data_IF_321355518009
#
_entry.id   IF_321355518009
#
_cell.length_a   1.000
_cell.length_b   1.000
_cell.length_c   1.000
_cell.angle_alpha   90.00
_cell.angle_beta   90.00
_cell.angle_gamma   90.00
#
_symmetry.space_group_name_H-M   'P 1'
#
loop_
_entity.id
_entity.type
_entity.pdbx_description
1 polymer ?
#
# COMPACT_ATOMS: atom_id res chain seq x y z
N UNK A 1 -12.83 15.76 -32.34
CA UNK A 1 -12.25 15.31 -30.90
C UNK A 1 -13.01 16.76 -30.38
N UNK A 2 -13.19 16.68 -29.16
CA UNK A 2 -13.61 17.92 -27.82
C UNK A 2 -13.67 18.94 -28.35
N UNK A 3 -12.08 19.31 -28.96
CA UNK A 3 -11.67 20.60 -29.43
C UNK A 3 -12.70 21.04 -30.61
N UNK A 4 -13.03 20.45 -31.56
CA UNK A 4 -14.17 21.11 -32.66
C UNK A 4 -15.59 21.32 -31.76
N UNK A 5 -15.95 20.67 -30.91
CA UNK A 5 -17.00 21.13 -30.37
C UNK A 5 -16.89 22.34 -29.54
N UNK A 6 -15.55 22.40 -28.71
CA UNK A 6 -15.51 23.55 -27.66
C UNK A 6 -15.59 25.04 -29.24
N UNK A 7 -15.10 25.16 -29.88
CA UNK A 7 -14.70 25.74 -31.32
C UNK A 7 -15.91 26.36 -31.66
N UNK A 8 -16.74 25.52 -31.56
CA UNK A 8 -18.13 25.84 -31.94
C UNK A 8 -19.48 26.60 -31.05
N UNK A 9 -18.96 26.71 -30.26
CA UNK A 9 -19.51 27.28 -29.25
C UNK A 9 -18.66 28.49 -29.01
N UNK A 10 -17.96 28.85 -29.17
CA UNK A 10 -17.23 30.06 -28.70
C UNK A 10 -16.86 30.88 -29.77
N UNK A 11 -17.28 30.69 -31.22
CA UNK A 11 -17.57 31.23 -32.12
C UNK A 11 -18.98 31.83 -32.38
N UNK A 12 -19.92 31.64 -31.60
CA UNK A 12 -21.18 32.62 -31.33
C UNK A 12 -22.53 32.03 -31.63
N UNK A 13 -22.56 30.63 -32.08
CA UNK A 13 -23.44 29.97 -32.76
C UNK A 13 -24.73 30.19 -31.43
N UNK A 14 -25.69 30.93 -31.86
CA UNK A 14 -27.15 30.37 -30.93
C UNK A 14 -27.53 29.23 -31.48
N UNK A 15 -27.05 27.79 -30.60
CA UNK A 15 -27.75 26.81 -30.52
C UNK A 15 -29.08 26.55 -29.41
N UNK A 16 -29.82 26.82 -29.39
CA UNK A 16 -31.53 26.90 -29.10
C UNK A 16 -31.17 25.95 -28.59
N UNK A 17 -31.15 25.09 -27.70
CA UNK A 17 -31.82 23.31 -27.10
C UNK A 17 -32.71 23.72 -26.28
N UNK A 18 -34.15 23.54 -26.41
CA UNK A 18 -35.03 23.41 -26.10
C UNK A 18 -35.46 22.03 -25.16
N UNK A 19 -35.40 22.05 -24.10
CA UNK A 19 -35.21 20.95 -22.95
C UNK A 19 -37.46 20.83 -22.81
N UNK A 20 -37.62 19.99 -23.35
CA UNK A 20 -38.85 19.23 -22.95
C UNK A 20 -38.78 18.87 -21.70
N UNK A 21 -39.12 19.30 -20.56
CA UNK A 21 -39.43 18.62 -19.38
C UNK A 21 -40.49 17.60 -19.49
N UNK A 22 -40.46 16.49 -19.77
CA UNK A 22 -40.69 15.13 -19.53
C UNK A 22 -40.81 15.05 -18.11
N UNK A 23 -41.67 15.11 -17.08
CA UNK A 23 -41.73 14.78 -15.52
C UNK A 23 -42.27 13.56 -15.71
N UNK A 24 -41.08 12.22 -16.10
CA UNK A 24 -41.25 11.26 -15.43
C UNK A 24 -41.07 10.78 -14.03
N UNK A 25 -41.77 10.85 -13.12
CA UNK A 25 -41.47 10.30 -11.71
C UNK A 25 -41.13 9.14 -11.82
N UNK A 26 -39.99 8.92 -11.56
CA UNK A 26 -39.01 7.46 -10.95
C UNK A 26 -38.61 8.13 -9.78
N UNK A 27 -39.18 7.15 -8.79
CA UNK A 27 -38.44 7.40 -7.53
C UNK A 27 -37.59 6.41 -7.36
N UNK A 28 -37.18 7.19 -7.29
CA UNK A 28 -34.84 6.37 -6.88
C UNK A 28 -35.36 6.60 -5.43
N UNK A 29 -36.13 5.08 -5.10
CA UNK A 29 -35.63 4.78 -3.72
C UNK A 29 -34.24 4.33 -3.80
N UNK A 30 -33.35 5.33 -3.36
CA UNK A 30 -32.14 5.20 -2.78
C UNK A 30 -32.57 4.75 -1.78
N UNK A 31 -32.65 3.32 -1.38
CA UNK A 31 -32.03 2.90 0.17
C UNK A 31 -30.47 2.24 -0.12
N UNK A 32 -29.84 3.59 0.03
CA UNK A 32 -28.34 3.37 0.93
C UNK A 32 -28.49 2.72 1.74
N UNK A 33 -28.45 1.28 2.06
CA UNK A 33 -27.71 0.53 2.99
C UNK A 33 -26.44 0.88 3.14
N UNK A 34 -25.83 1.87 3.61
CA UNK A 34 -24.52 1.47 4.02
C UNK A 34 -24.60 1.05 5.24
N UNK A 35 -23.88 -0.30 4.98
CA UNK A 35 -23.80 -0.78 6.20
C UNK A 35 -22.70 0.31 7.46
N UNK A 36 -23.41 0.74 8.02
CA UNK A 36 -22.62 1.21 9.67
C UNK A 36 -21.24 0.16 9.82
N UNK A 37 -19.96 0.27 9.23
CA UNK A 37 -19.00 -0.48 10.16
C UNK A 37 -18.51 0.11 11.58
N UNK A 38 -19.44 -0.77 12.46
CA UNK A 38 -18.89 -0.53 14.01
C UNK A 38 -17.51 -1.07 13.89
N UNK A 39 -16.80 0.49 13.68
CA UNK A 39 -14.96 0.46 14.28
C UNK A 39 -15.05 0.70 15.52
N UNK A 40 -14.14 -0.25 15.96
CA UNK A 40 -13.96 0.31 17.65
C UNK A 40 -12.39 0.96 17.47
N UNK A 41 -12.01 1.62 18.23
CA UNK A 41 -10.88 2.13 18.73
C UNK A 41 -9.95 0.78 18.67
N UNK A 42 -8.94 0.64 18.11
CA UNK A 42 -8.11 -0.47 18.14
C UNK A 42 -6.98 0.03 18.87
N UNK A 43 -5.86 -0.38 19.78
CA UNK A 43 -5.42 0.34 20.92
C UNK A 43 -4.25 -0.85 20.18
N UNK A 44 -2.73 0.48 19.49
CA UNK A 44 -1.86 -0.42 19.01
C UNK A 44 -0.52 -0.72 20.03
N UNK A 45 -0.30 -2.02 19.95
CA UNK A 45 0.75 -2.34 20.96
C UNK A 45 2.40 -2.54 19.81
N UNK A 46 3.06 -1.58 20.18
CA UNK A 46 4.07 -1.79 19.35
C UNK A 46 5.96 -1.77 20.50
N UNK A 47 5.16 -2.38 21.45
CA UNK A 47 6.37 -3.00 22.13
C UNK A 47 7.11 -4.46 21.99
N UNK A 48 6.39 -5.10 20.54
CA UNK A 48 6.95 -6.03 19.93
C UNK A 48 7.62 -5.67 18.49
N UNK A 49 7.75 -4.17 18.36
CA UNK A 49 8.31 -3.95 17.16
C UNK A 49 9.88 -3.97 17.39
N UNK A 50 10.49 -4.77 16.62
CA UNK A 50 11.71 -5.45 16.30
C UNK A 50 12.77 -4.58 15.30
N UNK A 51 14.20 -3.73 15.77
CA UNK A 51 14.68 -3.46 14.84
C UNK A 51 15.79 -4.64 14.76
N UNK A 52 16.20 -4.78 13.71
CA UNK A 52 16.94 -6.31 13.38
C UNK A 52 18.40 -5.43 12.77
N UNK A 53 19.05 -5.42 13.64
CA UNK A 53 20.70 -5.51 13.00
C UNK A 53 21.71 -6.35 13.14
N UNK A 54 21.70 -7.63 13.16
CA UNK A 54 22.52 -8.60 13.46
C UNK A 54 21.46 -10.12 12.53
N UNK A 55 22.62 -10.70 12.18
CA UNK A 55 21.82 -11.85 11.51
C UNK A 55 21.29 -12.92 12.37
N UNK A 56 21.56 -13.15 13.24
CA UNK A 56 20.71 -14.41 13.94
C UNK A 56 19.29 -13.49 14.16
N UNK A 57 19.15 -12.51 15.04
CA UNK A 57 17.95 -11.85 14.35
C UNK A 57 17.17 -12.16 13.62
N UNK A 58 17.98 -11.49 12.08
CA UNK A 58 16.90 -11.49 10.95
C UNK A 58 16.77 -13.05 10.48
N UNK A 59 17.99 -14.10 11.00
CA UNK A 59 17.34 -15.92 10.90
C UNK A 59 16.27 -15.99 11.48
N UNK A 60 15.85 -15.14 12.49
CA UNK A 60 14.43 -15.97 13.37
C UNK A 60 13.46 -15.27 12.59
N UNK A 61 13.66 -14.12 12.20
CA UNK A 61 12.86 -13.41 11.29
C UNK A 61 12.64 -13.91 9.78
N UNK A 62 13.08 -14.61 9.46
CA UNK A 62 13.35 -15.53 8.11
C UNK A 62 12.20 -16.49 8.04
N UNK A 63 12.46 -17.43 9.41
CA UNK A 63 12.18 -18.47 9.62
C UNK A 63 10.37 -18.18 10.38
N UNK A 64 9.82 -17.13 11.10
CA UNK A 64 9.07 -16.41 11.47
C UNK A 64 8.04 -16.01 9.91
N UNK A 65 8.63 -15.71 9.11
CA UNK A 65 8.12 -15.27 7.48
C UNK A 65 8.08 -16.57 6.95
N UNK A 66 9.21 -17.46 6.72
CA UNK A 66 8.24 -18.80 5.76
C UNK A 66 7.12 -19.39 6.51
N UNK A 67 6.76 -19.16 7.92
CA UNK A 67 5.81 -19.65 8.52
C UNK A 67 4.59 -19.39 8.77
N UNK A 68 4.72 -18.25 8.12
CA UNK A 68 3.48 -17.30 8.25
C UNK A 68 2.37 -17.77 7.05
N UNK A 69 1.14 -18.02 7.03
CA UNK A 69 0.27 -17.82 5.72
C UNK A 69 0.39 -17.08 4.79
N UNK A 70 0.43 -15.69 5.46
CA UNK A 70 0.51 -14.21 5.45
C UNK A 70 1.33 -13.34 5.95
N UNK A 71 2.04 -12.77 5.55
CA UNK A 71 2.83 -11.06 6.13
C UNK A 71 2.42 -10.25 5.41
N UNK A 72 3.02 -9.11 6.19
CA UNK A 72 2.99 -7.51 5.72
C UNK A 72 4.07 -7.53 5.15
N UNK A 73 4.37 -6.56 3.98
CA UNK A 73 5.61 -6.50 3.36
C UNK A 73 5.75 -4.81 3.07
N UNK A 74 6.74 -4.11 3.14
CA UNK A 74 6.80 -2.90 2.91
C UNK A 74 8.42 -2.55 3.08
N UNK A 75 8.24 -1.39 1.43
CA UNK A 75 9.79 -0.57 1.74
C UNK A 75 10.38 0.52 1.80
N UNK A 76 11.84 0.74 2.22
CA UNK A 76 11.78 1.97 2.80
C UNK A 76 12.87 2.82 1.82
N UNK A 77 12.73 3.67 1.42
CA UNK A 77 13.59 4.41 0.17
C UNK A 77 13.81 5.79 -0.04
N UNK A 78 14.91 6.21 -0.61
CA UNK A 78 15.45 8.12 -0.51
C UNK A 78 15.09 8.80 -1.99
N UNK A 79 13.81 7.90 -2.13
CA UNK A 79 13.01 9.05 -3.49
C UNK A 79 11.82 8.82 -3.50
N UNK A 80 10.50 9.12 -4.10
CA UNK A 80 9.08 8.93 -4.16
C UNK A 80 9.13 8.36 -5.78
N UNK A 81 10.65 8.21 -6.31
CA UNK A 81 10.62 7.84 -8.33
C UNK A 81 10.98 6.42 -7.84
N UNK A 82 10.58 5.51 -7.77
CA UNK A 82 10.57 3.71 -7.85
C UNK A 82 12.16 3.61 -8.61
N UNK A 83 12.22 4.41 -10.28
CA UNK A 83 12.76 4.25 -11.37
C UNK A 83 14.56 4.47 -10.62
N UNK A 84 14.53 5.58 -9.57
CA UNK A 84 15.79 6.06 -9.32
C UNK A 84 15.84 5.99 -7.82
N UNK A 85 15.08 5.49 -6.69
CA UNK A 85 15.02 5.44 -5.51
C UNK A 85 15.78 3.97 -5.16
N UNK A 86 16.82 4.28 -3.80
CA UNK A 86 17.75 3.59 -3.51
C UNK A 86 17.17 2.82 -1.99
N UNK A 87 17.15 1.36 -2.01
CA UNK A 87 16.26 0.79 -0.60
C UNK A 87 17.35 1.03 0.37
N UNK A 88 16.32 2.10 1.39
CA UNK A 88 17.32 2.20 2.87
C UNK A 88 16.85 0.98 3.58
N UNK A 89 15.60 0.52 3.45
CA UNK A 89 15.17 -0.62 4.47
C UNK A 89 13.73 -1.33 4.13
N UNK A 90 13.25 -2.52 5.02
CA UNK A 90 12.13 -3.53 4.89
C UNK A 90 11.62 -3.73 6.14
N UNK A 91 10.01 -3.33 5.89
CA UNK A 91 9.32 -4.19 7.48
C UNK A 91 8.81 -4.90 7.06
N UNK A 92 8.41 -5.49 7.66
CA UNK A 92 7.47 -6.89 7.45
C UNK A 92 6.75 -6.82 8.52
N UNK A 93 5.06 -7.62 9.10
CA UNK A 93 4.40 -8.01 10.27
C UNK A 93 4.03 -9.10 9.64
N UNK A 94 3.99 -10.32 10.81
CA UNK A 94 3.60 -11.15 10.50
C UNK A 94 2.13 -11.36 11.28
N UNK A 95 1.65 -10.87 12.56
CA UNK A 95 0.59 -10.37 12.89
C UNK A 95 0.31 -9.18 13.54
N UNK A 96 -0.87 -8.77 14.67
CA UNK A 96 -1.27 -7.38 15.13
C UNK A 96 -0.34 -7.76 16.28
N UNK A 97 0.53 -6.24 16.42
CA UNK A 97 1.80 -5.87 16.92
C UNK A 97 3.20 -6.21 16.96
N UNK A 98 2.97 -7.44 16.06
CA UNK A 98 4.51 -8.39 15.71
C UNK A 98 5.02 -7.97 14.61
N UNK A 99 6.41 -6.60 14.58
CA UNK A 99 6.70 -6.28 13.07
C UNK A 99 7.92 -6.21 13.43
N UNK A 100 8.24 -6.29 12.40
CA UNK A 100 10.18 -5.84 12.67
C UNK A 100 10.69 -4.99 11.26
N UNK A 101 11.80 -4.00 11.62
CA UNK A 101 12.18 -3.29 10.32
C UNK A 101 14.19 -3.89 10.58
N UNK A 102 14.50 -4.09 9.08
CA UNK A 102 15.56 -3.96 8.74
C UNK A 102 16.37 -2.98 7.75
N UNK A 103 17.31 -2.28 8.60
CA UNK A 103 17.85 -0.85 7.84
C UNK A 103 18.95 -1.74 7.35
N UNK A 104 19.23 -1.29 6.25
CA UNK A 104 20.41 -1.05 4.86
C UNK A 104 21.16 -0.66 4.71
N UNK A 105 20.75 0.72 4.57
CA UNK A 105 21.45 2.01 4.21
C UNK A 105 21.01 3.21 4.47
N UNK A 106 21.26 3.23 6.07
CA UNK A 106 21.08 4.16 7.04
C UNK A 106 22.37 5.12 6.91
N UNK A 107 22.31 6.71 6.45
CA UNK A 107 24.29 7.02 6.58
C UNK A 107 24.56 8.02 7.07
N UNK A 108 23.47 8.32 8.26
CA UNK A 108 23.52 9.60 9.04
C UNK A 108 24.66 9.22 10.28
N UNK A 109 25.45 10.65 10.97
CA UNK A 109 26.23 10.46 11.83
C UNK A 109 26.30 9.64 12.66
N UNK A 110 26.64 8.82 13.01
CA UNK A 110 26.73 7.80 14.40
C UNK A 110 25.39 6.58 13.88
N UNK A 111 25.04 6.63 12.55
CA UNK A 111 24.18 5.26 12.47
C UNK A 111 25.07 4.05 13.02
N UNK A 112 23.77 3.30 13.63
CA UNK A 112 24.79 1.82 14.20
C UNK A 112 24.94 1.43 12.87
N UNK A 113 25.78 -0.03 12.95
CA UNK A 113 26.46 -1.00 12.44
C UNK A 113 24.63 -1.67 11.92
N UNK A 114 24.67 -2.21 10.60
CA UNK A 114 23.65 -2.32 10.02
C UNK A 114 23.46 -3.58 8.91
N UNK A 115 23.15 -4.77 8.57
CA UNK A 115 23.12 -5.37 8.01
C UNK A 115 23.71 -5.19 6.71
N UNK A 116 24.09 -5.87 5.93
CA UNK A 116 24.92 -5.70 4.79
C UNK A 116 23.47 -6.00 3.40
N UNK A 117 23.17 -4.72 2.55
CA UNK A 117 22.10 -4.93 1.78
C UNK A 117 21.58 -6.31 0.89
N UNK A 118 22.64 -6.99 0.36
CA UNK A 118 22.96 -7.40 -0.45
C UNK A 118 22.75 -8.61 -0.11
N UNK A 119 23.53 -9.12 0.86
CA UNK A 119 23.33 -9.87 1.61
C UNK A 119 21.68 -10.08 2.67
N UNK A 120 21.13 -9.31 2.77
CA UNK A 120 19.23 -9.13 3.33
C UNK A 120 18.96 -9.97 1.87
N UNK A 121 19.03 -8.74 0.74
CA UNK A 121 18.24 -8.92 -0.44
C UNK A 121 18.51 -10.93 -0.61
N UNK A 122 20.05 -11.54 -0.89
CA UNK A 122 19.99 -12.86 -1.39
C UNK A 122 18.58 -13.70 -0.08
N UNK A 123 19.01 -13.05 1.24
CA UNK A 123 18.10 -14.17 1.81
C UNK A 123 16.94 -14.37 1.93
N UNK A 124 16.48 -12.80 1.68
CA UNK A 124 14.81 -12.40 1.18
C UNK A 124 14.53 -12.90 -0.06
N UNK A 125 15.02 -13.31 -1.35
CA UNK A 125 14.72 -13.43 -2.40
C UNK A 125 13.69 -14.77 -3.03
N UNK A 126 14.25 -16.08 -1.68
CA UNK A 126 13.29 -17.24 -2.03
C UNK A 126 12.17 -16.98 -2.19
N UNK A 127 11.66 -16.01 -0.61
CA UNK A 127 10.36 -16.29 -0.15
C UNK A 127 10.21 -14.69 -0.95
N UNK A 128 10.36 -13.93 -1.63
CA UNK A 128 10.09 -12.49 -2.64
C UNK A 128 9.22 -13.45 -3.71
N UNK A 129 10.35 -14.37 -4.26
CA UNK A 129 9.61 -14.70 -5.42
C UNK A 129 9.37 -15.97 -5.54
N UNK A 130 8.61 -16.51 -4.38
CA UNK A 130 7.75 -17.39 -4.24
C UNK A 130 6.04 -16.98 -4.27
N UNK A 131 5.87 -17.43 -5.21
CA UNK A 131 4.06 -17.41 -5.25
C UNK A 131 3.39 -18.11 -4.64
N UNK A 132 3.64 -19.08 -3.91
CA UNK A 132 3.07 -19.69 -2.68
C UNK A 132 2.75 -18.88 -0.92
N UNK A 133 4.31 -18.06 -0.67
CA UNK A 133 4.40 -16.68 -0.03
C UNK A 133 3.42 -16.15 -0.16
N UNK A 134 2.05 -16.15 0.66
CA UNK A 134 1.63 -14.51 0.31
C UNK A 134 2.03 -13.23 1.30
N UNK A 135 1.63 -12.15 0.66
CA UNK A 135 1.96 -11.17 1.18
C UNK A 135 0.91 -9.79 0.72
N UNK A 136 1.00 -9.34 1.72
CA UNK A 136 -0.10 -8.28 1.97
C UNK A 136 0.36 -6.66 2.18
N UNK A 137 0.55 -6.09 1.56
CA UNK A 137 0.88 -4.20 1.94
C UNK A 137 0.16 -3.30 1.05
N UNK A 138 0.43 -1.94 1.40
CA UNK A 138 0.14 -0.98 0.84
C UNK A 138 0.47 -0.64 -0.71
N UNK A 139 -0.23 -0.25 -1.84
CA UNK A 139 0.52 0.02 -2.84
C UNK A 139 1.71 -0.82 -3.30
N UNK A 140 1.96 -1.95 -2.92
CA UNK A 140 2.74 -3.36 -3.70
C UNK A 140 3.82 -2.69 -4.95
N UNK A 141 2.50 -2.73 -5.68
CA UNK A 141 3.54 -1.45 -7.04
C UNK A 141 4.92 -1.11 -6.86
N UNK A 142 4.71 -0.27 -5.73
CA UNK A 142 5.91 0.83 -6.01
C UNK A 142 6.94 -0.36 -5.38
N UNK A 143 6.26 -1.02 -3.87
CA UNK A 143 7.65 -2.14 -3.22
C UNK A 143 8.56 -3.32 -4.55
N UNK A 144 7.47 -3.51 -5.81
CA UNK A 144 7.63 -4.74 -6.40
C UNK A 144 8.71 -4.14 -7.34
N UNK A 145 8.17 -2.60 -7.66
CA UNK A 145 9.35 -1.90 -8.55
C UNK A 145 10.60 -1.70 -8.24
N UNK A 146 10.95 -1.32 -7.01
CA UNK A 146 12.29 -1.16 -6.09
C UNK A 146 12.62 -2.58 -6.21
N UNK A 147 12.47 -3.67 -5.55
CA UNK A 147 12.58 -4.63 -5.39
C UNK A 147 13.46 -5.45 -6.62
N UNK A 148 12.43 -5.01 -7.96
CA UNK A 148 12.99 -5.41 -9.45
C UNK A 148 14.21 -4.84 -9.83
N UNK A 149 14.60 -3.51 -9.11
CA UNK A 149 16.26 -3.17 -9.48
C UNK A 149 17.13 -3.91 -8.75
N UNK A 150 16.96 -4.28 -8.04
CA UNK A 150 17.67 -5.51 -7.22
C UNK A 150 17.86 -6.59 -7.85
N UNK A 151 16.99 -7.15 -8.45
CA UNK A 151 17.16 -8.21 -9.34
C UNK A 151 16.15 -9.58 -8.76
N UNK A 152 15.26 -9.12 -8.14
CA UNK A 152 14.20 -9.58 -7.31
C UNK A 152 12.35 -9.45 -7.70
N UNK A 153 12.35 -10.81 -8.73
CA UNK A 153 10.51 -10.27 -9.49
C UNK A 153 9.70 -10.44 -7.86
N UNK A 154 9.41 -9.69 -7.07
CA UNK A 154 8.31 -10.11 -6.30
C UNK A 154 7.39 -10.65 -6.64
N UNK A 155 6.68 -11.98 -5.92
CA UNK A 155 5.64 -12.74 -6.45
C UNK A 155 4.75 -12.70 -5.16
N UNK A 156 3.48 -13.58 -5.29
CA UNK A 156 2.67 -14.18 -4.20
C UNK A 156 2.02 -12.58 -3.80
N UNK A 157 1.89 -11.34 -4.21
CA UNK A 157 0.95 -10.62 -3.74
C UNK A 157 -0.37 -10.44 -4.12
N UNK A 158 -0.68 -11.28 -2.58
CA UNK A 158 -2.39 -11.69 -2.33
C UNK A 158 -3.33 -10.71 -2.22
N UNK A 159 -2.71 -9.17 -1.51
CA UNK A 159 -3.65 -8.26 -1.23
C UNK A 159 -3.13 -7.04 -0.84
N UNK A 160 -3.49 -5.60 -1.58
CA UNK A 160 -3.51 -4.50 -1.50
C UNK A 160 -4.48 -4.23 -0.85
N UNK A 161 -4.18 -3.42 0.38
CA UNK A 161 -4.64 -2.64 0.97
C UNK A 161 -5.41 -1.33 0.33
N UNK A 162 -4.79 -0.70 -0.38
CA UNK A 162 -5.08 0.53 -1.47
C UNK A 162 -6.39 -0.18 -2.25
N UNK A 163 -6.49 -1.16 -3.05
CA UNK A 163 -6.93 -1.77 -3.93
C UNK A 163 -7.90 -2.34 -2.94
N UNK A 164 -7.84 -2.97 -1.89
CA UNK A 164 -9.36 -3.29 -1.22
C UNK A 164 -10.16 -2.59 -0.86
N UNK A 165 -9.75 -1.33 -0.78
CA UNK A 165 -10.39 -0.19 0.07
C UNK A 165 -11.36 0.46 -1.57
N UNK A 166 -10.53 0.11 -2.45
CA UNK A 166 -10.65 0.97 -3.49
C UNK A 166 -12.54 0.33 -4.48
N UNK A 167 -12.02 -1.37 -4.06
CA UNK A 167 -13.08 -1.80 -4.65
C UNK A 167 -14.16 -1.71 -3.72
N UNK A 168 -13.89 -1.92 -2.43
CA UNK A 168 -14.98 -1.75 -1.74
C UNK A 168 -15.85 -0.09 -1.71
N UNK A 169 -15.21 0.54 -1.62
CA UNK A 169 -16.03 1.70 -1.87
C UNK A 169 -14.91 3.08 -2.63
N UNK A 170 -15.00 2.90 -3.85
CA UNK A 170 -14.06 3.80 -4.48
C UNK A 170 -14.14 5.77 -4.41
N UNK A 171 -15.30 5.63 -3.50
CA UNK A 171 -15.68 7.59 -3.52
C UNK A 171 -16.09 7.41 -2.07
N UNK A 172 -15.59 6.74 -0.97
CA UNK A 172 -14.87 6.70 -0.10
C UNK A 172 -14.22 7.65 0.70
N UNK A 173 -13.79 8.85 -0.45
CA UNK A 173 -12.27 9.17 0.67
C UNK A 173 -11.25 8.83 -0.14
N UNK A 174 -10.02 9.38 0.50
CA UNK A 174 -8.70 8.79 -0.19
C UNK A 174 -8.42 7.80 0.62
N UNK A 175 -7.79 6.66 -0.47
CA UNK A 175 -7.09 5.37 0.03
C UNK A 175 -5.62 5.27 0.52
N UNK A 176 -5.13 6.16 0.51
CA UNK A 176 -3.52 6.03 1.34
C UNK A 176 -3.77 5.73 3.18
N UNK A 177 -2.37 5.09 3.03
CA UNK A 177 -2.62 4.48 4.39
C UNK A 177 -3.52 4.93 5.66
N UNK A 178 -3.15 6.52 5.85
CA UNK A 178 -3.12 7.31 7.45
C UNK A 178 -5.00 7.54 6.93
N UNK A 179 -5.40 7.68 5.68
CA UNK A 179 -6.65 7.91 5.23
C UNK A 179 -7.50 6.28 6.13
N UNK A 180 -7.05 5.39 5.54
CA UNK A 180 -7.42 4.00 5.79
C UNK A 180 -7.12 3.80 7.45
N UNK A 181 -6.16 3.77 7.74
CA UNK A 181 -6.31 3.39 9.30
C UNK A 181 -6.92 4.21 10.31
N UNK A 182 -7.12 5.93 9.82
CA UNK A 182 -8.32 6.51 10.67
C UNK A 182 -9.58 6.32 10.16
N UNK A 183 -10.02 5.68 9.26
CA UNK A 183 -11.46 5.79 8.74
C UNK A 183 -11.82 3.86 9.13
N UNK A 184 -10.70 2.90 9.62
CA UNK A 184 -11.45 1.59 9.89
C UNK A 184 -10.42 1.21 11.27
N UNK A 185 -9.13 1.56 11.51
CA UNK A 185 -8.39 1.44 13.11
C UNK A 185 -8.96 2.44 14.34
N UNK A 186 -9.38 3.94 13.92
CA UNK A 186 -9.24 5.09 14.80
C UNK A 186 -7.86 4.96 14.98
N UNK A 187 -7.44 5.09 14.14
CA UNK A 187 -5.79 5.01 14.95
C UNK A 187 -4.90 6.09 13.55
N UNK A 188 -4.52 7.06 14.51
CA UNK A 188 -3.28 7.86 13.83
C UNK A 188 -2.14 7.55 13.44
N UNK A 189 -1.62 6.80 12.42
CA UNK A 189 -0.13 6.84 11.93
C UNK A 189 0.60 7.90 12.34
#
# INVERSE_FOLDING_TARGET
TFKSWLNELLEGGSGTVEAVELAGSAQASSSSSHAEMETSAVTIDRSQYETILDEASFNAWLEKLKAAELFAFDTETDSLDYMVANLVGLSFAIDEGIAAYVPVAHDYLDAPEQLDRDWVLEQLKPILEDDAQAKVGQNLKYDASVLARYGIEMKGIKYDTMLASYVYNSVGGKHDMDSLALRFLQHSC
#
